data_IF_857324901880
#
_entry.id   IF_857324901880
#
_cell.length_a   1.000
_cell.length_b   1.000
_cell.length_c   1.000
_cell.angle_alpha   90.00
_cell.angle_beta   90.00
_cell.angle_gamma   90.00
#
_symmetry.space_group_name_H-M   'P 1'
#
loop_
_entity.id
_entity.type
_entity.pdbx_description
1 polymer ?
#
# COMPACT_ATOMS: atom_id res chain seq x y z
N UNK A 1 -17.50 1.49 26.06
CA UNK A 1 -18.14 2.15 25.02
C UNK A 1 -18.31 1.14 23.83
N UNK A 2 -18.90 0.30 23.27
CA UNK A 2 -18.44 -0.79 21.94
C UNK A 2 -18.49 0.69 20.78
N UNK A 3 -17.78 0.90 19.74
CA UNK A 3 -17.84 1.40 18.88
C UNK A 3 -18.43 0.51 18.28
N UNK A 4 -19.13 0.70 16.98
CA UNK A 4 -20.24 0.07 16.16
C UNK A 4 -19.19 -0.42 14.96
N UNK A 5 -19.72 -1.55 14.15
CA UNK A 5 -18.85 -2.27 13.21
C UNK A 5 -18.45 -0.67 11.95
N UNK A 6 -17.49 -0.68 11.56
CA UNK A 6 -16.68 -0.11 10.94
C UNK A 6 -17.62 -0.11 9.81
N UNK A 7 -18.53 0.85 8.48
CA UNK A 7 -18.94 0.78 7.73
C UNK A 7 -18.03 2.03 6.68
N UNK A 8 -17.96 0.88 5.48
CA UNK A 8 -17.00 2.43 4.38
C UNK A 8 -18.25 3.23 4.00
N UNK A 9 -17.83 4.79 3.89
CA UNK A 9 -18.55 5.65 3.52
C UNK A 9 -17.86 6.51 2.66
N UNK A 10 -18.80 7.91 1.65
CA UNK A 10 -18.03 8.60 1.38
C UNK A 10 -17.52 7.84 -0.19
N UNK A 11 -18.48 7.92 -0.72
CA UNK A 11 -18.47 7.08 -2.02
C UNK A 11 -18.12 8.24 -3.29
N UNK A 12 -17.91 9.45 -3.00
CA UNK A 12 -17.87 10.95 -4.06
C UNK A 12 -16.90 10.05 -5.27
N UNK A 13 -15.85 9.41 -4.74
CA UNK A 13 -14.60 9.03 -5.77
C UNK A 13 -14.76 7.58 -6.26
N UNK A 14 -15.94 6.91 -6.04
CA UNK A 14 -16.02 5.56 -6.60
C UNK A 14 -16.36 5.62 -7.75
N UNK A 15 -15.85 4.29 -8.64
CA UNK A 15 -16.10 4.59 -9.94
C UNK A 15 -16.10 3.13 -10.32
N UNK A 16 -17.48 2.52 -10.99
CA UNK A 16 -17.84 1.16 -11.30
C UNK A 16 -16.31 0.45 -11.93
N UNK A 17 -15.99 -0.92 -11.62
CA UNK A 17 -15.01 -1.74 -12.30
C UNK A 17 -14.71 -2.24 -13.14
N UNK A 18 -15.69 -2.13 -14.32
CA UNK A 18 -15.77 -2.57 -15.60
C UNK A 18 -15.01 -2.21 -16.41
N UNK A 19 -14.46 -0.37 -15.93
CA UNK A 19 -13.75 0.24 -16.78
C UNK A 19 -12.64 0.32 -16.73
N UNK A 20 -10.75 0.66 -17.57
CA UNK A 20 -9.93 1.10 -16.75
C UNK A 20 -9.71 2.33 -16.95
N UNK A 21 -9.16 2.75 -15.49
CA UNK A 21 -9.34 4.03 -15.28
C UNK A 21 -7.92 5.48 -15.32
N UNK A 22 -7.64 6.36 -14.98
CA UNK A 22 -6.44 6.59 -15.41
C UNK A 22 -5.94 8.30 -14.35
N UNK A 23 -7.50 8.58 -14.23
CA UNK A 23 -7.58 9.96 -13.12
C UNK A 23 -7.09 9.31 -11.63
N UNK A 24 -6.51 10.63 -10.98
CA UNK A 24 -6.08 10.56 -9.89
C UNK A 24 -6.95 10.70 -8.89
N UNK A 25 -7.26 9.43 -8.39
CA UNK A 25 -8.62 9.56 -7.41
C UNK A 25 -8.33 9.13 -5.64
N UNK A 26 -7.47 9.09 -5.30
CA UNK A 26 -6.86 8.60 -4.13
C UNK A 26 -6.22 9.90 -3.33
N UNK A 27 -5.81 9.92 -2.20
CA UNK A 27 -5.54 10.51 -1.73
C UNK A 27 -3.58 10.59 -1.37
N UNK A 28 -2.81 11.58 -1.76
CA UNK A 28 -1.45 11.50 -2.05
C UNK A 28 -0.72 10.52 -1.45
N UNK A 29 -0.32 9.81 -0.24
CA UNK A 29 0.52 8.66 0.38
C UNK A 29 -0.43 7.59 0.45
N UNK A 30 -1.40 7.22 -0.34
CA UNK A 30 -2.50 6.07 -0.16
C UNK A 30 -2.31 5.63 -1.48
N UNK A 31 -1.68 6.42 -2.62
CA UNK A 31 -1.59 6.11 -4.06
C UNK A 31 -1.03 4.67 -4.16
N UNK A 32 -1.25 3.72 -4.72
CA UNK A 32 -0.74 2.69 -5.70
C UNK A 32 0.18 3.10 -6.54
N UNK A 33 1.60 2.01 -6.95
CA UNK A 33 2.71 2.56 -7.88
C UNK A 33 1.97 2.66 -9.22
N UNK A 34 0.68 1.95 -9.33
CA UNK A 34 0.53 2.54 -10.88
C UNK A 34 -0.68 3.50 -11.08
N UNK A 35 -1.08 3.97 -9.85
CA UNK A 35 -1.73 5.23 -10.02
C UNK A 35 -0.36 7.07 -9.52
N UNK A 36 0.59 6.32 -9.36
CA UNK A 36 1.63 7.48 -9.43
C UNK A 36 2.28 7.29 -10.99
N UNK A 37 2.51 6.15 -11.58
CA UNK A 37 2.68 5.71 -12.80
C UNK A 37 2.20 6.42 -13.88
N UNK A 38 0.60 6.58 -13.57
CA UNK A 38 -0.14 7.23 -14.67
C UNK A 38 -0.49 5.30 -15.46
N UNK A 39 -0.46 4.19 -14.80
CA UNK A 39 -0.70 2.49 -15.35
C UNK A 39 -1.86 2.78 -15.29
N UNK A 40 -2.76 1.93 -16.11
CA UNK A 40 -4.40 1.78 -15.84
C UNK A 40 -4.43 0.96 -14.64
N UNK A 41 -5.57 1.25 -14.04
CA UNK A 41 -5.31 0.75 -12.50
C UNK A 41 -7.29 0.52 -12.52
N UNK A 42 -7.29 -0.72 -11.76
CA UNK A 42 -8.32 -1.66 -11.47
C UNK A 42 -8.77 -1.82 -9.75
N UNK A 43 -9.69 -2.53 -9.45
CA UNK A 43 -10.34 -2.34 -7.64
C UNK A 43 -8.50 -3.25 -7.31
N UNK A 44 -8.10 -3.35 -7.79
CA UNK A 44 -6.64 -3.86 -6.65
C UNK A 44 -5.74 -2.47 -6.07
N UNK A 45 -6.02 -1.46 -7.14
CA UNK A 45 -6.17 -0.39 -5.89
C UNK A 45 -6.10 0.04 -4.32
N UNK A 46 -7.57 -0.87 -4.62
CA UNK A 46 -8.17 -0.32 -3.27
C UNK A 46 -7.95 -1.48 -2.21
N UNK A 47 -7.29 -2.42 -2.74
CA UNK A 47 -6.05 -3.12 -1.95
C UNK A 47 -5.08 -2.82 -1.27
N UNK A 48 -4.26 -2.06 -2.47
CA UNK A 48 -2.98 -1.00 -2.18
C UNK A 48 -3.39 0.04 -1.03
N UNK A 49 -4.29 0.37 -0.90
CA UNK A 49 -4.61 1.28 -0.14
C UNK A 49 -5.39 0.57 1.66
N UNK A 50 -5.91 -0.45 1.52
CA UNK A 50 -5.99 -1.14 2.56
C UNK A 50 -4.80 -1.24 2.91
N UNK A 51 -3.83 -2.35 2.51
CA UNK A 51 -2.32 -2.29 3.02
C UNK A 51 -1.73 -1.43 3.52
N UNK A 52 -1.82 0.32 3.28
CA UNK A 52 -1.37 1.21 3.57
C UNK A 52 -1.82 1.61 5.08
N UNK A 53 -3.11 1.99 5.06
CA UNK A 53 -4.08 1.88 6.11
C UNK A 53 -3.76 0.77 7.10
N UNK A 54 -3.99 0.24 6.76
CA UNK A 54 -3.95 -1.17 8.02
C UNK A 54 -2.47 -0.90 8.78
N UNK A 55 -1.05 -0.46 7.94
CA UNK A 55 -0.05 -0.85 8.55
C UNK A 55 -0.67 0.63 9.50
N UNK A 56 -0.48 2.03 8.66
CA UNK A 56 -1.33 2.99 9.46
C UNK A 56 -1.99 3.27 10.65
N UNK A 57 -2.81 1.99 11.07
CA UNK A 57 -3.72 1.67 12.12
C UNK A 57 -2.97 1.30 13.08
N UNK A 58 -1.94 0.09 12.58
CA UNK A 58 -1.35 -1.31 13.36
C UNK A 58 -0.51 -0.11 13.68
N UNK A 59 0.67 0.46 13.62
CA UNK A 59 1.94 0.50 14.10
C UNK A 59 1.49 2.11 14.49
N UNK A 60 0.90 3.01 13.96
CA UNK A 60 0.40 4.35 14.41
C UNK A 60 1.05 5.55 13.91
N UNK A 61 1.85 4.94 12.93
CA UNK A 61 2.23 6.07 11.92
C UNK A 61 2.32 5.70 10.71
N UNK A 62 2.52 6.76 9.46
CA UNK A 62 2.57 6.62 8.20
C UNK A 62 3.45 5.87 7.74
N UNK A 63 3.17 4.42 6.73
CA UNK A 63 4.15 3.66 6.21
C UNK A 63 4.66 4.55 5.24
N UNK A 64 4.34 5.59 4.38
CA UNK A 64 4.80 6.32 3.59
C UNK A 64 4.56 8.18 3.63
N UNK A 65 5.47 8.92 3.66
CA UNK A 65 5.70 10.21 3.57
C UNK A 65 5.21 11.20 2.06
N UNK A 66 5.86 10.70 1.30
CA UNK A 66 5.66 10.95 -0.02
C UNK A 66 5.70 12.25 -0.14
N UNK A 67 7.14 12.87 0.46
CA UNK A 67 7.03 14.61 0.83
C UNK A 67 8.64 14.77 0.28
N UNK A 68 8.86 15.56 -0.58
CA UNK A 68 10.17 16.53 -0.44
C UNK A 68 10.56 17.24 0.73
N UNK A 69 11.98 17.67 0.74
CA UNK A 69 12.45 18.79 2.21
C UNK A 69 11.49 19.53 2.14
N UNK A 70 10.83 19.84 1.74
CA UNK A 70 9.62 21.53 1.28
C UNK A 70 8.61 20.95 1.75
N UNK A 71 8.14 19.66 2.16
CA UNK A 71 7.00 18.70 2.39
C UNK A 71 5.72 18.93 1.96
N UNK A 72 6.29 18.84 0.20
CA UNK A 72 5.33 19.13 -0.44
C UNK A 72 5.04 18.15 -1.34
N UNK A 73 4.21 17.23 -1.73
CA UNK A 73 4.03 15.98 -2.29
C UNK A 73 5.20 15.37 -3.40
N UNK A 74 5.87 14.25 -3.46
CA UNK A 74 6.97 14.23 -4.33
C UNK A 74 6.86 12.68 -4.68
N UNK A 75 6.20 12.19 -6.08
CA UNK A 75 6.05 11.18 -6.51
C UNK A 75 7.37 10.12 -6.53
N UNK A 76 8.31 10.91 -6.98
CA UNK A 76 9.57 10.15 -6.96
C UNK A 76 10.51 9.61 -5.37
N UNK A 77 10.14 10.65 -4.82
CA UNK A 77 10.65 9.99 -3.58
C UNK A 77 9.29 8.65 -2.65
N UNK A 78 8.18 9.08 -2.98
CA UNK A 78 6.95 8.01 -2.89
C UNK A 78 7.61 6.53 -3.73
N UNK A 79 7.94 6.48 -4.74
CA UNK A 79 8.51 5.37 -4.99
C UNK A 79 9.92 4.95 -4.81
N UNK A 80 10.72 6.02 -4.32
CA UNK A 80 11.84 5.70 -3.64
C UNK A 80 11.40 4.92 -2.54
N UNK A 81 10.51 5.01 -1.60
CA UNK A 81 10.02 4.72 -0.26
C UNK A 81 9.30 3.15 -0.29
N UNK A 82 8.82 3.00 -1.74
CA UNK A 82 8.11 2.12 -2.10
C UNK A 82 9.02 0.56 -2.30
N UNK A 83 10.43 1.54 -3.32
CA UNK A 83 11.52 0.93 -3.09
C UNK A 83 11.80 -0.28 -1.57
N UNK A 84 12.12 0.72 -0.93
CA UNK A 84 12.35 0.31 0.47
C UNK A 84 12.20 -0.43 1.29
N UNK A 85 10.60 -0.40 1.20
CA UNK A 85 9.69 -1.55 1.49
C UNK A 85 9.47 -2.94 0.57
N UNK A 86 9.50 -2.61 -0.89
CA UNK A 86 8.76 -3.63 -1.39
C UNK A 86 10.24 -4.39 -2.34
N UNK A 87 11.10 -3.39 -2.23
CA UNK A 87 12.52 -4.31 -2.86
C UNK A 87 12.49 -3.56 -4.72
N UNK A 88 13.01 -3.65 -5.22
CA UNK A 88 13.51 -3.27 -6.75
C UNK A 88 12.13 -3.15 -7.60
N UNK A 89 11.37 -2.47 -8.11
CA UNK A 89 10.10 -2.39 -9.33
C UNK A 89 10.87 -3.61 -10.26
N UNK A 90 9.50 -4.37 -10.63
CA UNK A 90 9.64 -5.15 -12.00
C UNK A 90 10.51 -4.02 -13.05
N UNK A 91 10.87 -4.59 -13.91
CA UNK A 91 11.58 -3.89 -15.29
C UNK A 91 10.55 -2.93 -16.11
N UNK A 92 9.25 -3.52 -15.81
CA UNK A 92 7.87 -3.18 -17.01
C UNK A 92 7.43 -1.61 -16.48
N UNK A 93 7.50 -1.62 -14.77
CA UNK A 93 7.29 -0.10 -14.49
C UNK A 93 8.19 0.62 -14.36
N UNK A 94 9.72 0.62 -14.34
CA UNK A 94 10.79 1.51 -14.77
C UNK A 94 10.16 2.01 -16.10
N UNK A 95 9.67 1.01 -17.09
CA UNK A 95 10.02 1.14 -18.13
C UNK A 95 8.90 2.61 -18.81
N UNK A 96 7.39 1.97 -18.18
CA UNK A 96 6.03 2.53 -18.25
C UNK A 96 6.23 4.37 -17.86
N UNK A 97 6.47 3.92 -16.32
CA UNK A 97 7.12 5.61 -15.65
C UNK A 97 7.87 6.27 -15.72
N UNK A 98 8.11 7.52 -15.08
CA UNK A 98 9.36 8.46 -14.95
C UNK A 98 9.48 8.24 -13.93
N UNK A 99 10.68 7.01 -14.12
CA UNK A 99 11.55 6.70 -12.51
C UNK A 99 12.97 7.30 -12.76
N UNK A 100 12.57 8.03 -11.31
CA UNK A 100 13.94 9.05 -11.12
C UNK A 100 14.99 8.06 -10.45
N UNK A 101 15.96 7.52 -11.20
CA UNK A 101 17.02 7.01 -10.68
C UNK A 101 18.22 7.48 -9.77
N UNK A 102 17.84 8.94 -9.84
CA UNK A 102 18.86 9.75 -9.18
C UNK A 102 18.52 10.05 -7.43
N UNK A 103 17.34 9.60 -6.91
CA UNK A 103 16.23 9.64 -5.34
C UNK A 103 17.40 8.20 -5.03
N UNK A 104 17.93 8.69 -3.55
CA UNK A 104 18.41 7.88 -2.59
C UNK A 104 17.15 7.20 -2.06
N UNK A 105 17.25 5.82 -2.80
CA UNK A 105 16.56 4.49 -1.69
C UNK A 105 16.53 4.95 -0.69
N UNK A 106 15.39 4.88 0.46
CA UNK A 106 15.89 4.91 2.10
C UNK A 106 16.56 3.45 2.48
N UNK A 107 16.96 3.51 3.70
CA UNK A 107 17.31 1.84 4.05
C UNK A 107 16.86 1.22 5.32
N UNK A 108 15.70 1.87 5.53
CA UNK A 108 14.98 1.10 6.06
C UNK A 108 14.07 0.10 5.04
N UNK A 109 13.38 -0.89 5.97
CA UNK A 109 12.51 -2.38 5.32
C UNK A 109 11.48 -2.55 6.28
N UNK A 110 10.49 -2.94 5.71
CA UNK A 110 9.13 -3.58 6.33
C UNK A 110 9.43 -4.12 7.70
N UNK A 111 10.68 -5.36 7.93
CA UNK A 111 10.62 -5.74 9.54
C UNK A 111 11.69 -4.64 10.22
N UNK A 112 12.55 -3.58 9.74
CA UNK A 112 12.81 -2.61 10.41
C UNK A 112 11.73 -1.76 10.81
N UNK A 113 10.92 -1.21 10.18
CA UNK A 113 9.58 -0.86 10.29
C UNK A 113 8.49 -1.10 11.70
N UNK A 114 8.64 -2.90 11.65
CA UNK A 114 7.59 -2.72 12.63
C UNK A 114 8.38 -3.15 13.74
N UNK A 115 7.36 -2.22 15.22
CA UNK A 115 7.97 -2.02 16.07
C UNK A 115 7.47 -3.17 16.83
N UNK A 116 5.91 -3.48 16.79
CA UNK A 116 4.55 -3.58 18.03
C UNK A 116 4.93 -5.24 17.81
N UNK A 117 5.26 -6.15 17.12
CA UNK A 117 5.44 -7.45 17.08
C UNK A 117 6.99 -7.95 17.22
N UNK A 118 7.18 -9.54 17.26
CA UNK A 118 8.21 -10.24 17.43
C UNK A 118 7.93 -11.48 17.24
N UNK A 119 8.86 -12.06 16.71
CA UNK A 119 8.79 -13.61 16.46
C UNK A 119 7.67 -14.10 15.22
N UNK A 120 7.12 -14.98 15.67
CA UNK A 120 5.71 -15.23 14.84
C UNK A 120 4.89 -14.34 14.45
N UNK A 121 4.29 -13.55 15.59
CA UNK A 121 3.37 -12.65 15.31
C UNK A 121 3.79 -11.38 14.11
N UNK A 122 4.83 -11.16 14.17
CA UNK A 122 5.57 -9.95 13.00
C UNK A 122 5.71 -10.87 11.85
N UNK A 123 6.54 -12.19 11.51
CA UNK A 123 6.64 -12.62 10.55
C UNK A 123 4.84 -12.77 10.00
N UNK A 124 4.23 -13.14 10.53
CA UNK A 124 2.55 -13.25 10.08
C UNK A 124 2.47 -11.91 9.11
N UNK A 125 2.00 -10.51 10.20
CA UNK A 125 1.80 -9.43 9.79
C UNK A 125 2.43 -9.28 8.77
N UNK A 126 3.92 -9.49 8.82
CA UNK A 126 4.80 -8.79 7.49
C UNK A 126 3.99 -9.50 6.00
N UNK A 127 4.00 -10.89 6.41
CA UNK A 127 3.01 -12.15 5.09
C UNK A 127 1.81 -11.10 4.67
N UNK A 128 0.92 -10.94 5.82
CA UNK A 128 -0.48 -10.46 5.38
C UNK A 128 0.14 -9.19 4.63
N UNK A 129 0.99 -8.35 4.99
CA UNK A 129 1.06 -6.70 4.50
C UNK A 129 1.50 -7.36 2.61
N UNK A 130 2.53 -8.17 2.69
CA UNK A 130 3.02 -8.64 1.38
C UNK A 130 1.73 -8.77 0.67
N UNK A 131 0.90 -9.58 1.03
CA UNK A 131 -0.29 -9.82 0.20
C UNK A 131 -1.15 -8.47 -0.75
N UNK A 132 -1.15 -7.33 0.25
CA UNK A 132 -1.35 -6.08 -0.38
C UNK A 132 -0.46 -5.41 -0.80
N UNK A 133 0.74 -5.54 -0.49
CA UNK A 133 1.53 -4.29 -0.74
C UNK A 133 2.89 -5.04 -1.90
N UNK A 134 1.91 -4.71 -3.32
CA UNK A 134 3.19 -5.43 -4.29
C UNK A 134 3.03 -4.31 -5.46
N UNK A 135 4.33 -4.20 -6.10
CA UNK A 135 4.14 -3.50 -7.51
C UNK A 135 3.38 -3.59 -8.29
N UNK A 136 3.18 -5.20 -9.21
CA UNK A 136 2.01 -5.36 -9.89
C UNK A 136 0.53 -5.49 -9.31
N UNK A 137 -0.15 -4.79 -9.79
CA UNK A 137 -1.67 -5.13 -9.02
C UNK A 137 -1.92 -6.56 -9.10
N UNK A 138 -1.73 -7.62 -10.36
CA UNK A 138 -1.61 -8.36 -10.78
C UNK A 138 -1.53 -9.37 -9.08
N UNK A 139 -0.15 -9.24 -8.88
CA UNK A 139 -0.58 -9.85 -7.75
C UNK A 139 -0.82 -9.92 -6.55
N UNK A 140 -1.18 -8.66 -6.31
CA UNK A 140 -1.79 -8.62 -4.83
C UNK A 140 -3.04 -9.68 -4.54
N UNK A 141 -3.14 -9.74 -3.53
CA UNK A 141 -4.62 -10.56 -3.36
C UNK A 141 -5.44 -9.56 -3.68
N UNK A 142 -7.04 -10.72 -3.59
CA UNK A 142 -8.22 -10.02 -3.42
C UNK A 142 -8.79 -9.74 -1.85
N UNK A 143 -9.81 -8.73 -1.85
CA UNK A 143 -10.20 -8.45 -0.90
C UNK A 143 -10.55 -10.17 -0.25
N UNK A 144 -11.60 -11.22 -1.06
CA UNK A 144 -12.06 -12.29 -0.44
C UNK A 144 -10.83 -13.06 0.04
N UNK A 145 -9.43 -13.16 -0.67
CA UNK A 145 -8.45 -14.10 -0.02
C UNK A 145 -8.20 -13.32 1.08
N UNK A 146 -8.07 -12.37 1.23
CA UNK A 146 -7.53 -11.55 2.45
C UNK A 146 -8.32 -11.51 3.73
N UNK A 147 -9.93 -11.97 3.35
CA UNK A 147 -10.24 -12.26 4.54
C UNK A 147 -10.20 -13.70 5.55
N UNK A 148 -10.11 -14.31 4.60
CA UNK A 148 -9.54 -15.86 5.06
C UNK A 148 -8.08 -15.78 5.49
N UNK A 149 -7.36 -14.94 5.11
CA UNK A 149 -5.95 -14.53 5.97
C UNK A 149 -5.36 -15.49 7.20
N UNK A 150 -4.80 -16.56 7.50
CA UNK A 150 -4.61 -16.63 8.88
C UNK A 150 -4.09 -15.78 10.15
N UNK A 151 -3.49 -14.63 9.48
CA UNK A 151 -3.18 -13.50 10.40
C UNK A 151 -4.70 -12.56 10.69
N UNK A 152 -5.40 -12.57 9.89
CA UNK A 152 -6.75 -11.59 10.14
C UNK A 152 -7.68 -12.26 10.80
N UNK A 153 -7.91 -13.64 10.14
CA UNK A 153 -8.79 -14.94 11.36
C UNK A 153 -7.93 -15.13 12.48
N UNK A 154 -7.08 -15.15 12.92
CA UNK A 154 -6.39 -15.30 14.21
C UNK A 154 -7.30 -14.37 15.20
N UNK A 155 -7.17 -12.96 14.80
CA UNK A 155 -7.53 -11.59 15.23
C UNK A 155 -8.56 -11.46 15.28
N UNK A 156 -9.53 -12.42 14.55
CA UNK A 156 -11.20 -11.92 14.43
C UNK A 156 -11.89 -12.87 15.28
N UNK A 157 -11.00 -13.75 16.06
CA UNK A 157 -11.93 -14.87 16.98
C UNK A 157 -10.77 -14.47 18.20
N UNK A 158 -10.40 -13.78 18.42
CA UNK A 158 -9.66 -13.47 19.97
C UNK A 158 -10.87 -12.32 20.79
#
# INVERSE_FOLDING_TARGET
MSYGTPVLCDFGEARIGTENHAEDIVPDVYRAPELILQIHWNYKADIWNVGVLTWDLFEGQQLFQARDAQGRLDDAQHLAEMQAILGPPPLDFVQRGDWNSDISVPTYNLETLEEKLEGNDKGRLLQFMRRMLCWSPDDRATAKELLFDPWLMEGLFK
#
